data_IF_059611894504
#
_entry.id   IF_059611894504
#
_cell.length_a   1.000
_cell.length_b   1.000
_cell.length_c   1.000
_cell.angle_alpha   90.00
_cell.angle_beta   90.00
_cell.angle_gamma   90.00
#
_symmetry.space_group_name_H-M   'P 1'
#
loop_
_entity.id
_entity.type
_entity.pdbx_description
1 polymer ?
#
# COMPACT_ATOMS: atom_id res chain seq x y z
N UNK A 1 -6.92 2.43 -14.83
CA UNK A 1 -7.08 2.21 -13.82
C UNK A 1 -5.76 0.74 -13.98
N UNK A 2 -4.84 1.02 -12.88
CA UNK A 2 -3.44 0.29 -13.17
C UNK A 2 -3.01 -0.32 -11.75
N UNK A 3 -2.70 -1.49 -12.23
CA UNK A 3 -1.83 -2.14 -11.40
C UNK A 3 0.12 -1.91 -11.31
N UNK A 4 0.50 -2.20 -10.59
CA UNK A 4 1.77 -1.61 -9.76
C UNK A 4 2.29 -2.78 -9.24
N UNK A 5 3.74 -3.08 -9.15
CA UNK A 5 4.27 -3.48 -8.16
C UNK A 5 4.51 -2.27 -6.80
N UNK A 6 4.87 -2.79 -5.82
CA UNK A 6 5.13 -2.01 -4.67
C UNK A 6 5.86 -2.63 -3.68
N UNK A 7 6.97 -2.47 -2.97
CA UNK A 7 7.68 -2.67 -1.32
C UNK A 7 6.45 -2.21 -0.34
N UNK A 8 6.42 -3.28 0.34
CA UNK A 8 5.89 -2.56 1.58
C UNK A 8 6.59 -2.00 2.85
N UNK A 9 6.83 -1.15 3.32
CA UNK A 9 8.09 -1.08 4.33
C UNK A 9 6.94 -0.76 5.59
N UNK A 10 6.97 -1.73 6.75
CA UNK A 10 6.18 -1.45 8.02
C UNK A 10 6.58 -0.48 9.23
N UNK A 11 5.70 0.28 9.71
CA UNK A 11 6.31 1.07 11.15
C UNK A 11 7.86 0.13 11.62
N UNK A 12 8.20 0.91 12.34
CA UNK A 12 9.75 0.62 13.14
C UNK A 12 9.03 -0.57 14.11
N UNK A 13 9.47 -1.71 13.98
CA UNK A 13 8.97 -2.68 15.65
C UNK A 13 7.86 -3.57 15.56
N UNK A 14 7.16 -3.24 14.27
CA UNK A 14 5.71 -3.82 13.44
C UNK A 14 6.52 -4.87 12.39
N UNK A 15 6.86 -6.65 12.74
CA UNK A 15 7.20 -7.39 12.30
C UNK A 15 6.45 -8.08 11.32
N UNK A 16 4.38 -7.70 11.62
CA UNK A 16 3.74 -8.46 10.59
C UNK A 16 2.70 -8.09 11.08
N UNK A 17 1.57 -7.79 9.80
CA UNK A 17 0.30 -7.29 9.90
C UNK A 17 -0.54 -8.40 9.76
N UNK A 18 -1.70 -8.55 10.96
CA UNK A 18 -2.74 -9.12 10.75
C UNK A 18 -3.88 -9.51 10.03
N UNK A 19 -4.92 -10.27 9.71
CA UNK A 19 -5.76 -9.99 8.64
C UNK A 19 -6.85 -9.44 9.84
N UNK A 20 -7.25 -8.32 9.39
CA UNK A 20 -8.27 -7.09 10.08
C UNK A 20 -7.58 -6.11 10.93
N UNK A 21 -6.40 -6.08 11.03
CA UNK A 21 -5.72 -4.64 11.05
C UNK A 21 -6.03 -3.75 10.30
N UNK A 22 -5.09 -2.54 11.30
CA UNK A 22 -5.28 -1.20 10.46
C UNK A 22 -4.33 -0.49 10.58
N UNK A 23 -3.44 -0.62 9.59
CA UNK A 23 -1.57 -0.16 9.76
C UNK A 23 -1.10 0.83 8.75
N UNK A 24 -0.81 2.35 9.05
CA UNK A 24 -0.01 2.73 8.50
C UNK A 24 1.20 2.27 8.33
N UNK A 25 1.55 2.23 6.42
CA UNK A 25 2.48 1.68 6.48
C UNK A 25 3.21 2.30 4.58
N UNK A 26 4.75 2.71 4.46
CA UNK A 26 5.30 2.69 2.90
C UNK A 26 5.36 2.15 1.94
N UNK A 27 4.83 2.82 1.65
CA UNK A 27 4.84 1.89 0.17
C UNK A 27 5.54 2.71 -1.44
N UNK A 28 6.58 1.97 -1.86
CA UNK A 28 7.80 2.05 -2.89
C UNK A 28 7.24 1.71 -3.78
N UNK A 29 6.76 2.17 -5.16
CA UNK A 29 6.75 1.54 -6.60
C UNK A 29 7.54 1.56 -7.29
N UNK A 30 7.60 0.22 -8.36
CA UNK A 30 8.58 -0.06 -8.96
C UNK A 30 8.56 0.92 -10.35
N UNK A 31 7.22 1.66 -10.61
CA UNK A 31 6.67 2.77 -11.63
C UNK A 31 6.28 3.77 -11.17
N UNK A 32 6.90 4.92 -11.20
CA UNK A 32 5.73 6.17 -11.24
C UNK A 32 4.70 6.05 -11.48
N UNK A 33 3.59 6.27 -10.96
CA UNK A 33 2.07 6.78 -11.37
C UNK A 33 1.57 7.87 -11.00
N UNK A 34 0.68 8.90 -11.63
CA UNK A 34 -0.02 9.21 -10.79
C UNK A 34 -1.08 9.49 -10.18
N UNK A 35 -0.99 9.90 -8.91
CA UNK A 35 -1.39 9.87 -7.47
C UNK A 35 -1.99 11.22 -6.50
N UNK A 36 -2.48 10.79 -6.04
CA UNK A 36 -3.17 11.94 -5.00
C UNK A 36 -3.59 11.86 -3.68
N UNK A 37 -3.33 12.75 -2.70
CA UNK A 37 -3.78 12.51 -1.08
C UNK A 37 -5.36 12.37 -1.24
N UNK A 38 -5.92 11.24 -0.50
CA UNK A 38 -7.12 10.57 -0.49
C UNK A 38 -7.65 9.39 -1.45
N UNK A 39 -6.61 9.12 -2.35
CA UNK A 39 -6.78 8.35 -3.55
C UNK A 39 -6.78 6.94 -2.79
N UNK A 40 -8.11 6.29 -2.99
CA UNK A 40 -8.06 5.18 -2.77
C UNK A 40 -7.76 3.61 -3.84
N UNK A 41 -7.06 2.59 -3.14
CA UNK A 41 -6.49 1.62 -3.33
C UNK A 41 -6.47 0.10 -3.11
N UNK A 42 -6.40 -0.86 -3.68
CA UNK A 42 -6.59 -2.12 -3.77
C UNK A 42 -5.37 -2.80 -3.08
N UNK A 43 -4.59 -3.93 -2.43
CA UNK A 43 -3.74 -4.21 -2.54
C UNK A 43 -3.58 -6.25 -3.10
N UNK A 44 -2.98 -6.72 -3.76
CA UNK A 44 -3.50 -7.83 -4.40
C UNK A 44 -2.15 -8.62 -4.89
N UNK A 45 -2.12 -9.89 -4.29
CA UNK A 45 -1.07 -10.95 -4.20
C UNK A 45 -2.01 -12.02 -4.40
N UNK A 46 -1.07 -13.15 -5.46
CA UNK A 46 -1.65 -14.42 -6.21
C UNK A 46 -3.01 -14.26 -7.08
N UNK A 47 -3.49 -12.70 -7.04
CA UNK A 47 -4.96 -12.60 -7.45
C UNK A 47 -5.98 -12.13 -6.76
N UNK A 48 -5.36 -12.43 -5.62
CA UNK A 48 -6.56 -12.00 -4.57
C UNK A 48 -6.25 -10.80 -3.65
N UNK A 49 -7.27 -10.03 -3.35
CA UNK A 49 -7.19 -8.76 -2.62
C UNK A 49 -7.00 -9.33 -1.54
N UNK A 50 -6.36 -8.51 -0.94
CA UNK A 50 -5.55 -8.83 0.30
C UNK A 50 -5.21 -7.55 1.17
N UNK A 51 -5.72 -6.52 0.80
CA UNK A 51 -6.04 -5.54 1.68
C UNK A 51 -6.80 -4.11 0.76
N UNK A 52 -7.21 -3.15 1.33
CA UNK A 52 -7.23 -1.95 0.77
C UNK A 52 -6.60 -0.69 1.72
N UNK A 53 -6.56 0.25 1.10
CA UNK A 53 -6.15 1.43 1.25
C UNK A 53 -6.33 2.73 1.49
N UNK A 54 -6.10 3.63 1.54
CA UNK A 54 -5.57 5.13 1.36
C UNK A 54 -4.23 5.77 1.17
N UNK A 55 -4.25 6.66 -0.13
CA UNK A 55 -3.36 7.84 0.51
C UNK A 55 -3.01 8.88 1.37
N UNK A 56 -2.56 8.45 2.30
CA UNK A 56 -2.13 9.64 3.27
C UNK A 56 -1.42 10.53 3.11
N UNK A 57 -0.04 10.02 2.44
CA UNK A 57 1.03 11.40 2.28
C UNK A 57 1.75 10.56 0.90
N UNK A 58 2.40 11.53 0.03
CA UNK A 58 2.93 11.74 -1.31
C UNK A 58 4.39 11.53 -1.10
N UNK A 59 5.28 11.52 -0.47
CA UNK A 59 6.72 11.51 -0.39
C UNK A 59 8.01 10.95 -1.37
N UNK A 60 7.82 10.90 -2.35
CA UNK A 60 8.44 11.23 -3.54
C UNK A 60 8.17 10.62 -4.94
#
# INVERSE_FOLDING_TARGET
TTDVTGVIELPAGTEMCMPGDNVEMTIELIHPIAMEQGLTFAIREGGRTVGSGRVASIIE
#
